data_IF_054151933487
#
_entry.id   IF_054151933487
#
_cell.length_a   1.000
_cell.length_b   1.000
_cell.length_c   1.000
_cell.angle_alpha   90.00
_cell.angle_beta   90.00
_cell.angle_gamma   90.00
#
_symmetry.space_group_name_H-M   'P 1'
#
loop_
_entity.id
_entity.type
_entity.pdbx_description
1 polymer ?
#
# COMPACT_ATOMS: atom_id res chain seq x y z
N UNK A 1 41.26 20.17 0.17
CA UNK A 1 40.25 20.39 -0.27
C UNK A 1 39.22 19.79 0.70
N UNK A 2 38.27 20.81 0.90
CA UNK A 2 37.29 20.89 2.48
C UNK A 2 36.64 19.73 1.98
N UNK A 3 36.37 19.39 2.81
CA UNK A 3 35.91 17.87 3.74
C UNK A 3 33.94 18.34 3.57
N UNK A 4 33.28 18.29 2.75
CA UNK A 4 31.83 18.61 2.17
C UNK A 4 31.27 18.37 3.58
N UNK A 5 30.28 19.21 4.27
CA UNK A 5 29.17 18.43 5.12
C UNK A 5 28.77 17.17 5.09
N UNK A 6 28.82 16.34 6.10
CA UNK A 6 28.19 14.80 5.47
C UNK A 6 26.80 15.17 5.68
N UNK A 7 26.63 14.39 4.95
CA UNK A 7 25.34 14.02 4.14
C UNK A 7 24.49 13.43 4.94
N UNK A 8 22.91 14.20 5.45
CA UNK A 8 22.32 13.93 6.87
C UNK A 8 21.99 12.81 6.65
N UNK A 9 21.84 11.62 5.37
CA UNK A 9 21.54 10.55 5.48
C UNK A 9 21.85 9.54 6.61
N UNK A 10 23.40 9.38 6.45
CA UNK A 10 23.93 8.56 7.32
C UNK A 10 23.59 8.75 9.23
N UNK A 11 23.28 10.18 9.61
CA UNK A 11 22.46 10.71 10.93
C UNK A 11 21.65 11.00 11.40
N UNK A 12 20.44 10.78 10.21
CA UNK A 12 19.13 11.25 10.20
C UNK A 12 18.19 10.04 9.41
N UNK A 13 18.81 9.34 8.68
CA UNK A 13 17.69 8.51 7.60
C UNK A 13 18.30 7.26 7.66
N UNK A 14 19.97 6.32 7.52
CA UNK A 14 19.87 5.14 7.50
C UNK A 14 20.04 4.46 8.67
N UNK A 15 19.94 4.90 10.32
CA UNK A 15 19.98 4.42 11.54
C UNK A 15 18.58 3.79 11.36
N UNK A 16 17.47 5.13 10.87
CA UNK A 16 16.14 4.77 11.06
C UNK A 16 15.26 3.88 9.97
N UNK A 17 15.84 2.98 9.09
CA UNK A 17 15.30 2.19 8.04
C UNK A 17 14.63 1.40 8.37
N UNK A 18 14.38 0.49 9.76
CA UNK A 18 13.42 -0.17 9.73
C UNK A 18 12.17 0.67 10.26
N UNK A 19 12.17 1.63 11.40
CA UNK A 19 11.23 2.77 11.67
C UNK A 19 10.84 3.60 10.51
N UNK A 20 11.33 3.93 9.50
CA UNK A 20 10.62 4.25 7.91
C UNK A 20 10.08 3.41 7.37
N UNK A 21 10.62 2.23 7.40
CA UNK A 21 9.29 0.82 6.94
C UNK A 21 8.05 0.67 7.57
N UNK A 22 8.27 0.95 9.07
CA UNK A 22 6.65 1.24 9.93
C UNK A 22 6.32 2.53 9.36
N UNK A 23 6.88 3.70 9.38
CA UNK A 23 6.05 4.55 9.26
C UNK A 23 5.68 4.91 7.72
N UNK A 24 6.02 4.01 6.90
CA UNK A 24 5.60 4.08 5.77
C UNK A 24 4.52 3.28 5.74
N UNK A 25 3.81 2.24 6.33
CA UNK A 25 2.59 1.76 6.46
C UNK A 25 1.43 2.88 7.15
N UNK A 26 1.89 3.91 7.71
CA UNK A 26 0.50 4.69 7.76
C UNK A 26 1.19 6.45 7.37
N UNK A 27 1.88 6.71 6.75
CA UNK A 27 2.44 7.86 7.02
C UNK A 27 2.99 8.37 5.35
N UNK A 28 3.04 9.84 5.03
CA UNK A 28 2.77 10.19 3.42
C UNK A 28 4.57 10.43 3.45
N UNK A 29 5.62 10.08 2.49
CA UNK A 29 7.05 10.29 2.46
C UNK A 29 7.41 12.02 3.01
N UNK A 30 6.17 12.48 2.98
CA UNK A 30 6.54 14.06 3.29
C UNK A 30 6.45 14.24 5.09
N UNK A 31 5.27 13.21 5.56
CA UNK A 31 5.79 13.24 6.88
C UNK A 31 6.88 12.88 7.88
N UNK A 32 7.23 11.31 7.07
CA UNK A 32 8.39 10.76 7.23
C UNK A 32 9.48 11.94 7.13
N UNK A 33 9.73 12.68 6.47
CA UNK A 33 10.37 13.53 6.25
C UNK A 33 10.85 14.49 7.21
N UNK A 34 9.60 14.79 7.71
CA UNK A 34 9.50 15.87 8.50
C UNK A 34 9.70 15.27 10.15
N UNK A 35 9.84 13.87 10.64
CA UNK A 35 9.77 13.03 11.43
C UNK A 35 11.26 12.92 11.78
N UNK A 36 11.98 12.71 10.84
CA UNK A 36 13.35 12.92 10.76
C UNK A 36 14.16 13.97 10.83
N UNK A 37 13.27 15.00 10.13
CA UNK A 37 14.14 16.53 10.66
C UNK A 37 14.72 16.66 9.31
N UNK A 38 14.40 16.25 7.79
CA UNK A 38 14.83 16.36 6.53
C UNK A 38 13.91 17.46 5.76
N UNK A 39 14.18 17.95 5.07
CA UNK A 39 13.50 18.88 4.00
C UNK A 39 12.82 17.32 3.23
N UNK A 40 11.58 17.62 2.64
CA UNK A 40 10.90 16.74 2.21
C UNK A 40 11.67 16.62 0.17
N UNK A 41 12.44 18.05 -0.05
CA UNK A 41 13.19 17.62 -1.20
C UNK A 41 14.58 16.71 -0.51
N UNK A 42 15.38 17.29 -0.11
CA UNK A 42 16.18 16.45 0.61
C UNK A 42 15.99 15.04 0.64
N UNK A 43 14.91 14.34 1.27
CA UNK A 43 14.44 13.25 1.43
C UNK A 43 14.58 12.67 0.06
N UNK A 44 13.92 13.16 -0.94
CA UNK A 44 13.58 12.38 -2.36
C UNK A 44 14.67 12.56 -3.21
N UNK A 45 15.72 13.37 -3.13
CA UNK A 45 17.00 12.98 -3.74
C UNK A 45 17.59 12.10 -2.60
N UNK A 46 17.21 11.86 -1.40
CA UNK A 46 18.36 10.66 -0.92
C UNK A 46 17.49 9.74 -1.35
N UNK A 47 16.52 9.44 -1.54
CA UNK A 47 15.48 8.11 -1.78
C UNK A 47 15.67 7.59 -3.58
N UNK A 48 16.53 8.75 -4.14
CA UNK A 48 17.21 8.29 -5.46
C UNK A 48 18.90 7.75 -5.38
N UNK A 49 19.46 8.24 -4.32
CA UNK A 49 20.64 8.16 -4.48
C UNK A 49 20.52 6.67 -3.32
N UNK A 50 19.62 6.61 -2.40
CA UNK A 50 20.17 5.68 -1.68
C UNK A 50 18.99 4.41 -1.57
N UNK A 51 19.51 3.22 -2.08
CA UNK A 51 18.75 2.15 -2.84
C UNK A 51 17.91 1.52 -1.41
N UNK A 52 18.81 1.57 -0.14
CA UNK A 52 17.98 1.58 0.91
C UNK A 52 17.14 1.98 1.71
N UNK A 53 17.04 3.24 1.83
CA UNK A 53 15.64 4.18 1.92
C UNK A 53 14.30 3.61 0.83
N UNK A 54 15.03 3.75 -0.40
CA UNK A 54 13.84 3.09 -1.08
C UNK A 54 13.11 1.85 -1.30
N UNK A 55 13.99 0.89 -1.09
CA UNK A 55 13.62 -0.54 -0.34
C UNK A 55 12.99 -0.20 1.11
N UNK A 56 13.41 0.25 1.47
CA UNK A 56 12.01 0.45 3.26
C UNK A 56 10.51 1.27 3.01
N UNK A 57 10.58 1.76 2.22
CA UNK A 57 9.60 2.59 1.90
C UNK A 57 8.82 1.86 0.70
N UNK A 58 9.43 0.79 0.03
CA UNK A 58 8.60 -0.46 -0.99
C UNK A 58 7.94 -0.72 -0.05
N UNK A 59 8.74 -1.86 0.72
CA UNK A 59 8.69 -2.83 1.35
C UNK A 59 6.99 -2.22 2.37
N UNK A 60 7.36 -1.41 3.31
CA UNK A 60 6.54 -0.67 4.06
C UNK A 60 5.15 -0.25 3.08
N UNK A 61 4.90 0.27 2.20
CA UNK A 61 3.82 0.49 1.42
C UNK A 61 3.29 -0.98 0.70
N UNK A 62 4.10 -2.11 0.29
CA UNK A 62 3.52 -3.34 0.00
C UNK A 62 3.00 -4.29 1.32
N UNK A 63 3.67 -3.60 2.37
CA UNK A 63 2.48 -4.09 3.94
C UNK A 63 0.85 -4.00 3.77
N UNK A 64 0.95 -2.14 3.85
CA UNK A 64 -0.24 -2.20 3.23
C UNK A 64 -1.09 -2.30 2.21
N UNK A 65 -0.42 -2.75 0.98
CA UNK A 65 -1.34 -3.48 0.21
C UNK A 65 -1.57 -4.50 0.07
N UNK A 66 -0.61 -5.71 1.08
CA UNK A 66 -1.42 -6.89 1.37
C UNK A 66 -2.39 -6.83 2.77
N UNK A 67 -1.92 -5.97 3.58
CA UNK A 67 -3.34 -5.87 4.78
C UNK A 67 -4.42 -5.28 3.92
N UNK A 68 -4.77 -4.34 2.58
CA UNK A 68 -6.04 -3.98 2.23
C UNK A 68 -6.30 -4.78 1.34
N UNK A 69 -5.68 -6.19 0.91
CA UNK A 69 -6.03 -7.46 0.06
C UNK A 69 -6.98 -8.25 1.26
N UNK A 70 -5.82 -8.24 2.63
CA UNK A 70 -6.71 -9.51 3.24
C UNK A 70 -7.80 -9.50 3.79
N UNK A 71 -7.73 -7.58 4.27
CA UNK A 71 -9.61 -6.85 4.22
C UNK A 71 -10.28 -7.08 3.39
N UNK A 72 -10.21 -6.61 2.27
CA UNK A 72 -11.21 -7.03 1.10
C UNK A 72 -11.67 -8.55 0.80
N UNK A 73 -10.28 -9.27 0.96
CA UNK A 73 -10.87 -11.05 0.92
C UNK A 73 -11.58 -11.60 2.01
N UNK A 74 -11.56 -10.99 3.53
CA UNK A 74 -12.25 -11.09 4.44
C UNK A 74 -13.70 -10.47 4.36
N UNK A 75 -14.01 -9.28 3.89
CA UNK A 75 -15.64 -8.32 3.38
C UNK A 75 -16.36 -9.58 2.40
N UNK A 76 -15.59 -9.94 1.31
CA UNK A 76 -16.20 -10.50 0.08
C UNK A 76 -16.57 -11.79 0.55
N UNK A 77 -16.08 -13.02 1.68
CA UNK A 77 -16.32 -13.79 2.65
C UNK A 77 -17.37 -13.80 3.03
N UNK A 78 -17.66 -12.95 4.30
CA UNK A 78 -17.97 -12.25 4.83
C UNK A 78 -17.47 -12.74 6.24
N UNK A 79 -17.78 -12.14 7.54
CA UNK A 79 -17.01 -12.49 9.07
C UNK A 79 -17.63 -12.15 10.29
N UNK A 80 -17.16 -12.58 11.36
CA UNK A 80 -17.64 -12.47 12.83
C UNK A 80 -16.74 -11.29 12.98
N UNK A 81 -17.20 -10.17 13.94
CA UNK A 81 -16.33 -9.64 14.67
C UNK A 81 -17.15 -9.11 16.36
N UNK A 82 -16.35 -9.50 17.02
CA UNK A 82 -16.84 -9.22 18.35
C UNK A 82 -16.87 -7.42 18.65
N UNK A 83 -18.30 -7.25 18.85
CA UNK A 83 -18.38 -5.78 19.61
C UNK A 83 -18.06 -5.51 20.90
N UNK A 84 -17.29 -4.85 21.41
CA UNK A 84 -17.02 -4.34 23.10
C UNK A 84 -18.01 -3.42 23.26
N UNK A 85 -19.10 -3.01 24.57
CA UNK A 85 -19.46 -2.02 24.87
C UNK A 85 -18.57 -2.02 26.05
N UNK A 86 -17.65 -1.28 26.44
CA UNK A 86 -17.49 -0.72 27.93
C UNK A 86 -18.29 0.41 28.60
N UNK A 87 -18.93 0.07 29.99
CA UNK A 87 -20.04 1.28 30.58
C UNK A 87 -19.41 1.52 32.36
N UNK A 88 -19.17 3.20 32.03
CA UNK A 88 -18.21 3.61 32.82
C UNK A 88 -19.26 4.06 34.15
N UNK A 89 -18.93 4.25 35.24
CA UNK A 89 -19.74 5.01 36.18
C UNK A 89 -18.92 6.01 37.63
N UNK A 90 -18.52 6.86 37.01
CA UNK A 90 -17.93 8.09 37.74
C UNK A 90 -16.46 7.36 37.85
N UNK A 91 -16.31 7.54 35.86
CA UNK A 91 -14.54 6.86 36.24
C UNK A 91 -14.51 5.44 36.24
N UNK A 92 -14.96 4.36 36.86
CA UNK A 92 -14.85 3.33 37.12
C UNK A 92 -15.78 2.28 35.86
N UNK A 93 -14.68 0.82 35.54
CA UNK A 93 -15.65 0.37 34.78
C UNK A 93 -16.41 -0.45 35.68
N UNK A 94 -17.71 -0.77 34.77
CA UNK A 94 -19.14 -1.27 35.79
C UNK A 94 -19.14 -2.37 35.17
N UNK A 95 -19.30 -2.26 33.54
CA UNK A 95 -19.79 -3.53 33.04
C UNK A 95 -18.99 -3.82 31.82
N UNK A 96 -19.00 -4.61 31.18
CA UNK A 96 -18.07 -5.41 29.66
C UNK A 96 -19.33 -6.36 28.86
N UNK A 97 -19.63 -5.39 28.12
CA UNK A 97 -20.77 -6.52 26.94
C UNK A 97 -20.27 -6.53 25.72
N UNK A 98 -19.59 -7.96 25.27
CA UNK A 98 -19.42 -8.59 24.29
C UNK A 98 -20.71 -9.44 23.24
N UNK A 99 -20.98 -8.34 21.95
CA UNK A 99 -21.82 -8.86 20.91
C UNK A 99 -20.74 -9.25 20.03
N UNK A 100 -20.93 -10.47 19.48
CA UNK A 100 -20.64 -11.13 18.09
C UNK A 100 -21.72 -10.52 17.19
N UNK A 101 -21.10 -9.66 16.26
CA UNK A 101 -21.87 -9.73 14.95
C UNK A 101 -21.49 -10.60 13.86
N UNK A 102 -22.27 -11.16 12.87
CA UNK A 102 -21.84 -11.73 12.15
C UNK A 102 -22.25 -10.26 10.61
N UNK A 103 -21.59 -10.08 9.36
CA UNK A 103 -20.93 -9.07 8.69
C UNK A 103 -21.57 -10.39 7.37
N UNK A 104 -22.69 -10.18 6.26
CA UNK A 104 -22.36 -10.91 5.30
C UNK A 104 -21.53 -10.84 4.30
N UNK A 105 -20.93 -11.78 3.34
CA UNK A 105 -20.18 -11.06 2.11
C UNK A 105 -20.95 -10.33 1.61
N UNK A 106 -20.13 -9.53 1.00
CA UNK A 106 -20.12 -8.20 0.23
C UNK A 106 -19.89 -8.33 -0.82
N UNK A 107 -21.35 -7.98 -1.71
CA UNK A 107 -21.40 -8.23 -3.35
C UNK A 107 -20.60 -6.74 -4.02
N UNK A 108 -19.89 -6.12 -3.48
CA UNK A 108 -19.10 -5.04 -4.18
C UNK A 108 -17.59 -5.82 -3.72
N UNK A 109 -16.82 -6.30 -3.04
CA UNK A 109 -15.57 -6.95 -2.69
C UNK A 109 -15.79 -8.21 -3.28
N UNK A 110 -16.71 -8.60 -3.50
CA UNK A 110 -16.36 -9.78 -4.21
C UNK A 110 -16.38 -9.82 -6.10
N UNK A 111 -17.04 -8.42 -6.03
CA UNK A 111 -17.13 -8.14 -7.67
C UNK A 111 -15.81 -7.73 -7.76
N UNK A 112 -15.44 -6.50 -7.13
CA UNK A 112 -13.93 -6.47 -7.15
C UNK A 112 -12.77 -7.33 -7.18
N UNK A 113 -12.84 -8.37 -6.53
CA UNK A 113 -11.96 -9.69 -6.48
C UNK A 113 -12.33 -10.20 -7.95
N UNK A 114 -12.92 -10.22 -8.14
CA UNK A 114 -13.50 -11.38 -9.29
C UNK A 114 -12.80 -10.28 -10.49
N UNK A 115 -13.13 -9.08 -10.90
CA UNK A 115 -12.98 -8.56 -11.51
C UNK A 115 -10.86 -8.39 -11.91
N UNK A 116 -10.29 -8.39 -10.45
CA UNK A 116 -8.95 -8.93 -10.31
C UNK A 116 -8.26 -9.92 -10.53
N UNK A 117 -8.83 -11.00 -10.34
CA UNK A 117 -7.79 -12.49 -10.56
C UNK A 117 -8.89 -12.83 -11.60
N UNK A 118 -10.08 -12.67 -12.32
CA UNK A 118 -10.87 -13.35 -13.44
C UNK A 118 -11.04 -12.04 -14.45
N UNK A 119 -10.50 -11.31 -15.07
CA UNK A 119 -10.77 -10.34 -15.46
C UNK A 119 -11.42 -10.54 -16.81
N UNK A 120 -11.14 -11.81 -17.43
CA UNK A 120 -11.14 -12.15 -18.66
C UNK A 120 -12.96 -12.47 -18.44
N UNK A 121 -13.60 -12.98 -17.63
CA UNK A 121 -14.48 -13.34 -17.66
C UNK A 121 -15.83 -12.17 -16.46
N UNK A 122 -14.87 -11.28 -15.72
CA UNK A 122 -15.54 -10.55 -15.00
C UNK A 122 -15.06 -9.58 -15.40
N UNK A 123 -14.17 -9.01 -15.71
CA UNK A 123 -14.22 -6.85 -16.56
C UNK A 123 -15.56 -6.74 -17.29
N UNK A 124 -15.52 -5.08 -16.94
CA UNK A 124 -16.73 -4.58 -17.44
C UNK A 124 -16.88 -4.76 -18.85
N UNK A 125 -15.73 -4.79 -19.77
CA UNK A 125 -16.10 -5.07 -21.49
C UNK A 125 -14.59 -6.51 -21.40
N UNK A 126 -15.63 -7.33 -21.18
CA UNK A 126 -14.31 -8.36 -21.60
C UNK A 126 -13.68 -8.65 -23.17
N UNK A 127 -14.91 -8.26 -24.05
CA UNK A 127 -14.18 -7.71 -25.75
C UNK A 127 -12.87 -6.65 -25.86
N UNK A 128 -13.33 -5.47 -24.95
CA UNK A 128 -12.45 -4.58 -25.08
C UNK A 128 -11.16 -4.81 -24.43
N UNK A 129 -11.18 -5.35 -23.85
CA UNK A 129 -9.79 -5.96 -22.48
C UNK A 129 -9.30 -6.44 -23.48
N UNK A 130 -9.64 -7.72 -24.19
CA UNK A 130 -8.90 -8.56 -25.26
C UNK A 130 -8.43 -7.83 -26.88
N UNK A 131 -9.45 -7.16 -27.33
CA UNK A 131 -9.28 -5.95 -27.98
C UNK A 131 -7.52 -4.96 -27.60
N UNK A 132 -7.53 -4.43 -26.57
CA UNK A 132 -6.43 -3.88 -25.95
C UNK A 132 -5.40 -4.37 -25.99
N UNK A 133 -5.28 -5.86 -25.33
CA UNK A 133 -4.31 -6.95 -25.35
C UNK A 133 -3.79 -7.48 -26.50
N UNK A 134 -4.31 -7.66 -27.62
CA UNK A 134 -4.01 -7.68 -28.96
C UNK A 134 -3.30 -6.53 -29.65
N UNK A 135 -3.73 -5.66 -29.51
CA UNK A 135 -2.93 -3.95 -29.71
C UNK A 135 -1.71 -3.91 -29.06
N UNK A 136 -1.57 -4.17 -27.93
CA UNK A 136 -0.07 -4.19 -27.06
C UNK A 136 0.66 -5.19 -27.69
N UNK A 137 0.05 -6.45 -27.74
CA UNK A 137 1.00 -7.33 -28.71
C UNK A 137 1.61 -6.79 -29.82
N UNK A 138 0.40 -6.50 -30.90
CA UNK A 138 1.34 -6.09 -32.64
C UNK A 138 1.95 -4.81 -31.79
N UNK A 139 1.93 -3.50 -31.26
CA UNK A 139 3.03 -3.10 -30.68
C UNK A 139 4.05 -3.54 -30.22
N UNK A 140 4.22 -4.37 -29.22
CA UNK A 140 5.41 -4.88 -29.12
C UNK A 140 5.88 -5.58 -30.63
N UNK A 141 5.28 -6.51 -31.32
CA UNK A 141 6.06 -7.34 -32.57
C UNK A 141 6.33 -6.03 -33.25
N UNK A 142 6.40 -4.75 -33.27
CA UNK A 142 7.02 -3.48 -34.21
C UNK A 142 8.03 -3.32 -33.77
N UNK A 143 7.89 -3.24 -32.21
CA UNK A 143 9.24 -2.81 -31.58
C UNK A 143 10.52 -3.33 -32.01
N UNK A 144 10.05 -4.81 -31.63
CA UNK A 144 10.47 -5.94 -31.72
C UNK A 144 11.43 -6.08 -33.30
N UNK A 145 10.28 -5.63 -34.38
CA UNK A 145 11.17 -5.91 -35.71
C UNK A 145 11.92 -4.46 -36.26
N UNK A 146 11.53 -3.33 -35.36
CA UNK A 146 12.48 -2.50 -35.67
C UNK A 146 11.40 -0.94 -36.77
N UNK A 147 10.60 -1.60 -36.94
CA UNK A 147 9.46 -1.02 -37.74
C UNK A 147 8.95 0.36 -37.37
N UNK A 148 10.00 1.40 -37.36
CA UNK A 148 9.30 2.68 -37.11
C UNK A 148 9.52 3.61 -38.10
N UNK A 149 8.45 3.91 -38.15
CA UNK A 149 8.04 5.17 -39.67
C UNK A 149 7.71 6.71 -38.66
#
# INVERSE_FOLDING_TARGET
MGKGRPSKYYTHVEPFLAEIEEMATRMTEAQIADSLEVSYRAFCDMKTKYPQLSASLKKGRKTVVERGRSALIMKAEGFEHDERKKIYVKGKLVREEVTTKYYPPDAAAINMLLKNYDPENWANDPQMLKIRQEELELQRKKLEQGMWD
#
